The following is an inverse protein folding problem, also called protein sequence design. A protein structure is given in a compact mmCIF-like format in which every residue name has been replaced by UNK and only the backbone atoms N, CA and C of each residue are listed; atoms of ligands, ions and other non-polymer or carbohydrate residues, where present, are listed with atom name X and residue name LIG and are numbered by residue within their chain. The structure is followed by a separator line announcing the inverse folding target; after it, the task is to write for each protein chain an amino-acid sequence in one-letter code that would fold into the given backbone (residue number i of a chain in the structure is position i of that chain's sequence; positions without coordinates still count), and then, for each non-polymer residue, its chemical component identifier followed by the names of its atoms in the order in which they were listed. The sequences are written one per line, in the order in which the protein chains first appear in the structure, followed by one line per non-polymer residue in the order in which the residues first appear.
data_IF_734525171343
#
_entry.id   IF_734525171343
#
_cell.length_a   1.000
_cell.length_b   1.000
_cell.length_c   1.000
_cell.angle_alpha   90.00
_cell.angle_beta   90.00
_cell.angle_gamma   90.00
#
_symmetry.space_group_name_H-M   'P 1'
#
loop_
_entity.id
_entity.type
_entity.pdbx_description
1 polymer ?
#
# COMPACT_ATOMS: atom_id res chain seq x y z
N UNK A 1 -59.87 -22.32 -31.77
CA UNK A 1 -58.58 -21.29 -31.19
C UNK A 1 -58.22 -21.94 -29.74
N UNK A 2 -57.15 -22.23 -29.55
CA UNK A 2 -56.67 -22.81 -28.33
C UNK A 2 -55.17 -21.90 -27.82
N UNK A 3 -55.38 -21.04 -27.36
CA UNK A 3 -54.97 -20.21 -26.55
C UNK A 3 -53.43 -20.74 -25.53
N UNK A 4 -52.64 -20.91 -26.06
CA UNK A 4 -51.06 -21.04 -24.86
C UNK A 4 -50.79 -20.24 -23.73
N UNK A 5 -50.68 -20.18 -22.88
CA UNK A 5 -50.77 -19.34 -21.63
C UNK A 5 -49.01 -18.98 -21.52
N UNK A 6 -48.43 -18.51 -22.36
CA UNK A 6 -46.60 -18.56 -21.60
C UNK A 6 -46.29 -17.58 -20.44
N UNK A 7 -46.37 -18.81 -19.37
CA UNK A 7 -45.89 -18.46 -17.99
C UNK A 7 -44.13 -18.44 -18.35
N UNK A 8 -44.45 -16.98 -18.01
CA UNK A 8 -42.69 -15.90 -17.54
C UNK A 8 -42.23 -16.68 -16.05
N UNK A 9 -41.25 -17.26 -16.53
CA UNK A 9 -40.53 -17.82 -14.67
C UNK A 9 -39.95 -16.61 -14.82
N UNK A 10 -40.21 -15.87 -13.19
CA UNK A 10 -39.29 -14.79 -12.57
C UNK A 10 -38.13 -15.80 -12.06
N UNK A 11 -37.02 -15.53 -12.43
CA UNK A 11 -35.74 -15.94 -11.89
C UNK A 11 -34.99 -14.69 -11.20
N UNK A 12 -35.53 -14.60 -9.75
CA UNK A 12 -35.20 -13.79 -8.63
C UNK A 12 -33.60 -14.45 -8.67
N UNK A 13 -32.82 -13.83 -8.84
CA UNK A 13 -31.18 -13.69 -8.85
C UNK A 13 -30.97 -13.41 -7.07
N UNK A 14 -30.77 -14.83 -6.74
CA UNK A 14 -30.49 -14.01 -5.40
C UNK A 14 -29.06 -13.19 -5.01
N UNK A 15 -29.21 -12.52 -4.77
CA UNK A 15 -27.51 -11.64 -4.49
C UNK A 15 -26.82 -12.24 -3.23
N UNK A 16 -26.03 -13.16 -3.37
CA UNK A 16 -24.97 -13.40 -2.53
C UNK A 16 -24.87 -12.20 -1.53
N UNK A 17 -24.48 -11.35 -0.88
CA UNK A 17 -23.97 -10.69 -0.10
C UNK A 17 -22.34 -10.79 0.00
N UNK A 18 -21.74 -10.43 -1.16
CA UNK A 18 -20.29 -10.86 -0.85
C UNK A 18 -19.47 -10.26 0.34
N UNK A 19 -18.94 -11.13 0.91
CA UNK A 19 -18.25 -11.62 2.37
C UNK A 19 -17.30 -9.90 2.11
N UNK A 20 -17.23 -9.57 3.62
CA UNK A 20 -16.36 -8.01 3.52
C UNK A 20 -15.20 -8.14 3.67
N UNK A 21 -14.34 -7.27 2.32
CA UNK A 21 -13.02 -7.48 1.77
C UNK A 21 -11.87 -7.91 2.66
N UNK A 22 -11.30 -8.45 2.82
CA UNK A 22 -9.20 -8.63 3.76
C UNK A 22 -8.70 -7.62 3.05
N UNK A 23 -7.98 -6.72 3.91
CA UNK A 23 -6.36 -6.47 3.67
C UNK A 23 -5.49 -7.17 4.12
N UNK A 24 -4.46 -7.84 3.38
CA UNK A 24 -3.14 -7.94 3.72
C UNK A 24 -2.01 -6.55 3.47
N UNK A 25 -1.01 -6.28 4.18
CA UNK A 25 0.22 -5.46 3.85
C UNK A 25 1.28 -6.28 4.08
N UNK A 26 2.02 -6.18 3.19
CA UNK A 26 3.49 -6.81 2.54
C UNK A 26 4.30 -5.88 2.05
N UNK A 27 5.29 -6.04 2.98
CA UNK A 27 6.57 -5.00 2.87
C UNK A 27 7.63 -4.99 4.31
N UNK A 28 8.60 -4.17 3.52
CA UNK A 28 9.64 -3.25 4.62
C UNK A 28 9.27 -3.20 5.58
N UNK A 29 10.15 -2.30 6.69
CA UNK A 29 10.05 -1.36 7.23
C UNK A 29 9.17 -0.12 7.55
N UNK A 30 8.95 0.31 6.36
CA UNK A 30 8.00 1.80 5.99
C UNK A 30 6.50 1.23 5.54
N UNK A 31 6.68 -0.14 6.02
CA UNK A 31 5.09 -0.66 6.02
C UNK A 31 4.59 -1.16 7.34
N UNK A 32 5.00 -1.37 8.10
CA UNK A 32 5.54 -1.88 9.81
C UNK A 32 4.75 -1.53 10.51
N UNK A 33 4.08 -1.73 11.68
CA UNK A 33 3.35 -0.47 11.84
C UNK A 33 3.68 0.29 13.42
N UNK A 34 5.59 -0.37 13.51
CA UNK A 34 6.13 0.51 14.16
C UNK A 34 7.31 1.47 13.37
N UNK A 35 7.37 1.60 12.37
CA UNK A 35 7.71 2.17 11.44
C UNK A 35 7.86 2.90 10.26
N UNK A 36 6.47 2.23 9.74
CA UNK A 36 5.74 2.25 8.29
C UNK A 36 4.07 2.96 8.46
N UNK A 37 3.42 3.27 7.16
CA UNK A 37 2.23 3.65 6.93
C UNK A 37 1.21 2.47 7.38
N UNK A 38 1.28 1.42 7.49
CA UNK A 38 0.59 0.35 8.13
C UNK A 38 -0.41 0.38 8.61
N UNK A 39 -0.14 0.97 9.73
CA UNK A 39 -0.84 1.07 11.20
C UNK A 39 -2.09 2.36 11.02
N UNK A 40 -1.28 3.53 10.12
CA UNK A 40 -1.93 4.54 9.97
C UNK A 40 -3.48 4.23 8.78
N UNK A 41 -2.99 3.29 7.55
CA UNK A 41 -3.96 2.75 6.90
C UNK A 41 -4.83 2.11 7.31
N UNK A 42 -4.58 1.17 8.19
CA UNK A 42 -5.51 0.43 8.75
C UNK A 42 -6.48 1.29 9.99
N UNK A 43 -6.01 2.06 10.48
CA UNK A 43 -6.68 3.07 11.28
C UNK A 43 -7.93 3.57 10.47
N UNK A 44 -7.79 4.16 9.18
CA UNK A 44 -8.20 4.99 8.05
C UNK A 44 -9.28 3.50 7.64
N UNK A 45 -10.11 2.13 8.00
CA UNK A 45 -10.32 1.55 7.21
C UNK A 45 -11.86 1.31 8.25
N UNK A 46 -12.71 0.97 7.57
CA UNK A 46 -14.02 0.03 8.47
C UNK A 46 -14.44 -0.22 7.65
N UNK A 47 -15.71 -1.81 8.45
CA UNK A 47 -16.15 -3.18 7.95
C UNK A 47 -15.16 -3.87 6.98
N UNK A 48 -14.25 -3.92 6.47
CA UNK A 48 -12.98 -4.61 6.08
C UNK A 48 -13.16 -6.06 7.29
N UNK A 49 -13.06 -7.16 6.66
CA UNK A 49 -12.89 -8.14 7.47
C UNK A 49 -11.78 -8.50 8.26
N UNK A 50 -10.78 -7.78 7.77
CA UNK A 50 -9.62 -7.56 8.78
C UNK A 50 -8.71 -6.91 7.56
N UNK A 51 -7.51 -5.93 8.37
CA UNK A 51 -6.48 -5.31 7.59
C UNK A 51 -5.20 -5.61 8.85
N UNK A 52 -4.45 -6.72 8.06
CA UNK A 52 -3.34 -7.00 8.98
C UNK A 52 -2.27 -6.73 8.52
N UNK A 53 -0.95 -6.49 9.01
CA UNK A 53 -0.01 -6.02 8.57
C UNK A 53 1.20 -7.17 8.58
N UNK A 54 1.69 -7.94 7.52
CA UNK A 54 2.39 -8.51 7.74
C UNK A 54 3.91 -8.19 6.90
N UNK A 55 4.33 -7.10 6.95
CA UNK A 55 5.05 -6.47 6.82
C UNK A 55 6.14 -6.58 7.54
N UNK A 56 7.45 -7.06 7.34
CA UNK A 56 9.00 -7.29 7.79
C UNK A 56 9.97 -6.15 7.77
N UNK A 57 10.59 -5.84 8.68
CA UNK A 57 11.24 -4.53 9.26
C UNK A 57 12.75 -5.23 8.34
N UNK A 58 13.42 -4.34 7.47
CA UNK A 58 14.76 -4.95 6.51
C UNK A 58 14.76 -5.93 5.65
N UNK A 59 13.56 -6.38 5.49
CA UNK A 59 13.11 -7.07 4.51
C UNK A 59 13.37 -6.53 2.88
N UNK A 60 13.63 -7.43 1.80
CA UNK A 60 13.55 -7.05 0.23
C UNK A 60 12.24 -7.87 -0.28
N UNK A 61 12.11 -8.27 -1.68
CA UNK A 61 11.24 -9.03 -2.39
C UNK A 61 12.02 -10.34 -2.67
N UNK A 62 12.83 -10.55 -2.17
CA UNK A 62 13.65 -11.65 -1.77
C UNK A 62 13.73 -12.60 -0.46
N UNK A 63 14.01 -11.64 0.67
CA UNK A 63 14.19 -11.64 1.80
C UNK A 63 12.66 -12.01 2.60
N UNK A 64 11.91 -11.49 2.01
CA UNK A 64 10.71 -11.51 2.95
C UNK A 64 9.77 -12.81 2.89
N UNK A 65 9.65 -13.71 1.56
CA UNK A 65 9.40 -15.07 2.02
C UNK A 65 10.00 -16.26 2.66
N UNK A 66 11.13 -15.48 3.35
CA UNK A 66 11.74 -16.23 4.35
C UNK A 66 11.16 -15.96 5.65
N UNK A 67 10.43 -15.18 5.91
CA UNK A 67 9.97 -14.85 7.15
C UNK A 67 8.86 -15.72 7.13
N UNK A 68 8.97 -16.97 7.73
CA UNK A 68 8.12 -17.48 7.79
C UNK A 68 6.79 -17.64 8.33
N UNK A 69 6.42 -16.82 9.56
CA UNK A 69 5.05 -16.56 10.30
C UNK A 69 4.36 -15.55 9.11
N UNK A 70 4.81 -14.64 8.69
CA UNK A 70 3.99 -13.56 7.72
C UNK A 70 3.49 -14.42 6.22
N UNK A 71 4.76 -15.12 6.20
CA UNK A 71 4.63 -15.78 4.60
C UNK A 71 3.07 -17.20 5.03
N UNK A 72 3.03 -17.66 6.08
CA UNK A 72 2.14 -18.65 6.23
C UNK A 72 1.08 -17.14 6.60
N UNK A 73 0.80 -16.59 7.07
CA UNK A 73 -0.01 -15.58 7.44
C UNK A 73 -0.43 -15.16 5.57
N UNK A 74 0.43 -15.08 4.86
CA UNK A 74 -0.39 -14.55 3.70
C UNK A 74 -1.34 -15.70 3.00
N UNK A 75 -0.25 -17.04 2.90
CA UNK A 75 -0.92 -18.17 2.70
C UNK A 75 -2.61 -18.80 3.05
N UNK A 76 -2.56 -18.35 4.66
CA UNK A 76 -3.81 -18.68 5.28
C UNK A 76 -4.27 -17.21 4.79
N UNK A 77 -4.39 -16.45 4.94
CA UNK A 77 -4.92 -14.97 4.84
C UNK A 77 -5.60 -15.00 3.18
N UNK A 78 -5.21 -15.20 1.82
CA UNK A 78 -5.10 -15.33 0.64
C UNK A 78 -6.22 -16.51 0.22
N UNK A 79 -6.25 -17.45 1.02
CA UNK A 79 -7.42 -18.69 1.06
C UNK A 79 -8.77 -17.78 1.49
N UNK A 80 -8.83 -16.55 2.14
CA UNK A 80 -10.10 -16.52 2.05
C UNK A 80 -10.81 -15.44 1.21
N UNK A 81 -11.78 -15.83 0.35
CA UNK A 81 -12.33 -14.92 -0.40
C UNK A 81 -12.41 -13.29 -0.10
N UNK A 82 -11.99 -12.38 -1.42
CA UNK A 82 -12.32 -11.59 -1.46
C UNK A 82 -10.96 -10.52 -0.75
N UNK A 83 -9.81 -11.07 -0.36
CA UNK A 83 -8.30 -10.48 0.07
C UNK A 83 -7.96 -10.05 -0.94
N UNK A 84 -7.18 -8.84 -0.66
CA UNK A 84 -6.50 -7.73 -1.25
C UNK A 84 -4.99 -7.93 -0.46
N UNK A 85 -3.86 -7.77 -1.20
CA UNK A 85 -2.36 -7.81 -0.43
C UNK A 85 -1.77 -6.63 -1.15
N UNK A 86 -1.77 -5.66 -0.83
CA UNK A 86 -0.99 -4.49 -0.71
C UNK A 86 0.39 -4.64 -0.60
N UNK A 87 1.17 -4.44 -1.61
CA UNK A 87 2.58 -4.77 -1.73
C UNK A 87 3.59 -4.01 -1.98
N UNK A 88 4.51 -3.33 -0.89
CA UNK A 88 5.33 -2.12 -1.00
C UNK A 88 6.97 -2.65 -1.13
N UNK A 89 7.89 -2.75 -1.90
CA UNK A 89 9.42 -2.98 -1.59
C UNK A 89 10.24 -1.99 -2.29
N UNK A 90 11.17 -1.57 -2.19
CA UNK A 90 12.24 -1.02 -3.21
C UNK A 90 13.32 -0.42 -2.01
N UNK A 91 13.23 0.09 -0.79
CA UNK A 91 14.25 0.31 0.21
C UNK A 91 15.33 -0.55 0.75
N UNK A 92 15.08 -1.68 0.59
CA UNK A 92 16.53 -2.42 1.11
C UNK A 92 16.82 -2.98 -0.55
N UNK A 93 15.99 -3.56 -1.29
CA UNK A 93 16.10 -4.00 -2.37
C UNK A 93 17.14 -2.93 -3.40
N UNK A 94 16.86 -1.65 -3.32
CA UNK A 94 17.91 -0.59 -4.32
C UNK A 94 19.65 -0.41 -3.29
N UNK A 95 19.72 -1.82 -2.77
CA UNK A 95 20.93 -1.30 -1.35
C UNK A 95 21.83 -2.55 -2.06
N UNK A 96 20.96 -3.58 -2.42
CA UNK A 96 21.57 -5.14 -2.90
C UNK A 96 21.25 -5.71 -3.96
N UNK A 97 20.68 -5.48 -4.80
CA UNK A 97 20.18 -5.73 -5.79
C UNK A 97 19.75 -4.64 -6.99
N UNK A 98 20.11 -4.84 -8.29
CA UNK A 98 19.81 -4.03 -9.52
C UNK A 98 18.05 -4.09 -9.84
N UNK A 99 17.50 -2.84 -10.76
CA UNK A 99 16.33 -2.54 -10.83
C UNK A 99 15.96 -3.94 -11.54
N UNK A 100 16.54 -4.33 -12.88
CA UNK A 100 16.16 -5.62 -13.08
C UNK A 100 15.85 -6.90 -12.41
N UNK A 101 16.24 -6.96 -11.36
CA UNK A 101 16.72 -8.10 -10.65
C UNK A 101 15.47 -8.02 -9.25
N UNK A 102 15.41 -6.46 -9.27
CA UNK A 102 14.60 -6.51 -8.34
C UNK A 102 12.71 -6.43 -9.04
N UNK A 103 12.79 -6.05 -10.34
CA UNK A 103 11.80 -6.54 -11.36
C UNK A 103 11.14 -7.60 -11.07
N UNK A 104 12.09 -8.56 -11.32
CA UNK A 104 12.09 -10.15 -11.58
C UNK A 104 11.46 -10.62 -10.66
N UNK A 105 12.23 -10.18 -9.19
CA UNK A 105 11.72 -10.62 -7.96
C UNK A 105 10.29 -10.31 -7.37
N UNK A 106 9.96 -8.98 -7.60
CA UNK A 106 8.61 -8.31 -7.16
C UNK A 106 7.53 -9.09 -8.13
N UNK A 107 7.71 -9.09 -9.89
CA UNK A 107 6.92 -9.78 -10.81
C UNK A 107 6.19 -11.75 -9.83
N UNK A 108 7.55 -11.86 -9.36
CA UNK A 108 7.76 -13.81 -8.54
C UNK A 108 6.89 -13.37 -8.03
N UNK A 109 6.86 -13.03 -6.42
CA UNK A 109 6.40 -12.43 -5.35
C UNK A 109 5.10 -11.98 -5.28
N UNK A 110 4.33 -10.93 -6.15
CA UNK A 110 3.00 -11.03 -7.07
C UNK A 110 2.40 -11.87 -7.47
N UNK A 111 3.40 -12.73 -8.22
CA UNK A 111 2.46 -13.98 -8.98
C UNK A 111 2.14 -15.09 -7.88
N UNK A 112 3.18 -15.42 -6.94
CA UNK A 112 2.81 -16.14 -5.68
C UNK A 112 1.85 -15.74 -5.06
N UNK A 113 1.41 -14.53 -4.69
CA UNK A 113 0.38 -13.61 -3.65
C UNK A 113 -0.99 -13.94 -5.00
N UNK A 114 -1.23 -13.90 -6.03
CA UNK A 114 -2.07 -14.06 -6.67
C UNK A 114 -2.65 -15.74 -6.65
N UNK A 115 -1.57 -16.03 -7.29
CA UNK A 115 -1.76 -17.61 -6.94
C UNK A 115 -1.90 -18.40 -5.14
N UNK A 116 -1.82 -18.11 -4.66
CA UNK A 116 -2.30 -18.16 -3.25
C UNK A 116 -3.76 -17.50 -3.17
N UNK A 117 -4.17 -16.72 -4.28
CA UNK A 117 -5.47 -16.25 -3.72
C UNK A 117 -6.29 -15.07 -3.67
N UNK A 118 -5.08 -13.66 -3.34
CA UNK A 118 -5.06 -12.58 -3.17
C UNK A 118 -5.28 -12.13 -4.57
N UNK A 119 -6.25 -10.60 -4.23
CA UNK A 119 -6.01 -9.97 -5.11
C UNK A 119 -4.95 -8.83 -5.05
N UNK A 120 -3.81 -8.75 -5.96
CA UNK A 120 -2.65 -7.51 -5.28
C UNK A 120 -3.04 -6.34 -5.76
N UNK A 121 -2.45 -5.53 -5.54
CA UNK A 121 -1.98 -4.03 -5.54
C UNK A 121 -0.90 -3.44 -4.94
N UNK A 122 -0.22 -2.94 -6.19
CA UNK A 122 1.07 -2.66 -5.52
C UNK A 122 1.54 -1.28 -5.24
N UNK A 123 2.84 -1.26 -4.84
CA UNK A 123 2.62 0.47 -4.12
C UNK A 123 4.47 0.48 -4.67
N UNK A 124 4.12 1.77 -5.19
CA UNK A 124 5.86 2.65 -5.03
C UNK A 124 6.31 2.63 -3.73
N UNK A 125 7.55 2.52 -3.47
CA UNK A 125 8.32 2.84 -2.11
C UNK A 125 7.19 3.64 -1.46
N UNK A 126 7.38 4.12 -0.35
CA UNK A 126 7.58 5.67 0.34
C UNK A 126 8.29 6.43 0.11
N UNK A 127 8.48 7.89 -0.28
CA UNK A 127 9.77 8.81 -0.43
C UNK A 127 10.73 9.16 1.20
N UNK A 128 11.80 8.75 1.22
CA UNK A 128 12.59 9.26 2.00
C UNK A 128 12.46 10.63 2.47
N UNK A 129 12.85 11.37 3.51
CA UNK A 129 13.00 13.18 3.76
C UNK A 129 14.03 13.58 3.85
N UNK A 130 14.76 13.35 2.35
CA UNK A 130 15.61 13.95 1.70
C UNK A 130 15.75 15.11 1.08
N UNK A 131 16.55 16.13 1.64
CA UNK A 131 16.31 17.47 0.66
C UNK A 131 17.60 17.99 0.28
N UNK A 132 17.94 18.56 -0.80
CA UNK A 132 18.70 19.36 -0.83
C UNK A 132 18.98 21.37 -0.78
N UNK A 133 17.67 21.53 -0.47
CA UNK A 133 16.90 22.98 -0.31
C UNK A 133 15.81 22.64 0.56
N UNK A 134 15.38 23.82 1.20
CA UNK A 134 14.20 23.60 2.22
C UNK A 134 12.50 23.01 1.59
N UNK A 135 12.50 23.48 0.30
CA UNK A 135 11.60 22.46 -0.58
C UNK A 135 11.88 21.86 -1.77
N UNK A 136 13.06 21.36 -1.58
CA UNK A 136 13.62 20.33 -2.57
C UNK A 136 14.35 18.91 -2.61
N UNK A 137 13.22 17.93 -2.66
CA UNK A 137 13.72 16.46 -2.16
C UNK A 137 14.82 15.92 -2.94
N UNK A 138 15.52 15.27 -2.47
CA UNK A 138 16.40 14.52 -3.50
C UNK A 138 15.94 12.91 -3.49
N UNK A 139 15.43 12.40 -4.42
CA UNK A 139 15.30 10.65 -4.21
C UNK A 139 16.52 9.98 -5.03
N UNK A 140 16.27 8.67 -4.51
CA UNK A 140 17.23 8.12 -5.23
C UNK A 140 16.30 6.58 -4.97
N UNK A 141 15.29 6.35 -5.15
CA UNK A 141 14.18 5.06 -5.01
C UNK A 141 13.24 5.13 -7.09
N UNK A 142 13.08 6.28 -6.97
CA UNK A 142 12.62 6.36 -8.55
C UNK A 142 12.68 5.38 -9.37
N UNK A 143 14.05 5.04 -9.98
CA UNK A 143 14.28 3.62 -11.11
C UNK A 143 13.64 2.30 -10.03
N UNK A 144 13.36 2.41 -9.03
CA UNK A 144 12.71 1.11 -8.34
C UNK A 144 10.95 1.20 -8.63
N UNK A 145 10.90 2.55 -8.16
CA UNK A 145 9.16 2.74 -8.42
C UNK A 145 8.98 2.52 -10.03
N UNK A 146 9.67 3.12 -11.10
CA UNK A 146 9.29 2.60 -11.95
C UNK A 146 9.28 1.34 -12.37
N UNK A 147 9.99 0.05 -12.02
CA UNK A 147 10.23 -1.06 -11.86
C UNK A 147 8.35 -1.53 -11.12
N UNK A 148 8.62 -1.04 -10.37
CA UNK A 148 6.87 -1.17 -9.76
C UNK A 148 5.52 -0.85 -10.77
N UNK A 149 5.83 -0.05 -11.18
CA UNK A 149 4.94 0.73 -12.02
C UNK A 149 4.23 -0.27 -12.95
N UNK A 150 5.74 -0.48 -13.50
CA UNK A 150 6.31 -1.23 -15.09
C UNK A 150 5.35 -2.98 -14.68
N UNK A 151 6.10 -3.60 -13.47
CA UNK A 151 5.04 -4.82 -13.27
C UNK A 151 3.98 -4.56 -13.05
N UNK A 152 3.32 -3.62 -12.50
CA UNK A 152 1.92 -3.42 -12.38
C UNK A 152 1.50 -3.80 -13.78
N UNK A 153 1.99 -3.18 -14.50
CA UNK A 153 1.13 -2.76 -15.98
C UNK A 153 1.17 -3.56 -16.36
N UNK A 154 2.49 -4.96 -16.35
CA UNK A 154 2.43 -6.42 -17.39
C UNK A 154 1.39 -7.29 -16.75
N UNK A 155 1.23 -6.87 -15.36
CA UNK A 155 0.33 -8.00 -14.78
C UNK A 155 -1.11 -7.39 -14.40
N UNK A 156 -1.11 -6.55 -15.29
CA UNK A 156 -2.59 -5.57 -15.63
C UNK A 156 -3.20 -5.63 -14.25
N UNK A 157 -2.31 -5.06 -13.21
CA UNK A 157 -3.11 -5.21 -11.76
C UNK A 157 -3.05 -3.09 -10.94
N UNK A 158 -3.71 -2.88 -10.39
CA UNK A 158 -3.68 -1.63 -9.90
C UNK A 158 -2.50 -1.25 -8.87
N UNK A 159 -2.05 0.03 -9.55
CA UNK A 159 -0.77 1.01 -8.95
C UNK A 159 -1.24 1.79 -8.03
N UNK A 160 -0.47 1.90 -6.69
CA UNK A 160 -0.74 2.81 -6.30
C UNK A 160 0.99 4.34 -6.11
N UNK A 161 0.83 5.24 -6.80
CA UNK A 161 2.40 5.98 -6.52
C UNK A 161 2.86 6.22 -5.24
N UNK A 162 2.59 5.68 -4.30
CA UNK A 162 2.95 6.34 -2.91
C UNK A 162 4.53 7.50 -2.79
N UNK A 163 4.79 6.89 -3.88
CA UNK A 163 6.61 7.55 -4.03
C UNK A 163 5.80 9.04 -4.35
N UNK A 164 5.65 9.03 -5.40
CA UNK A 164 5.45 10.34 -6.05
C UNK A 164 4.57 11.09 -5.15
N UNK A 165 3.32 10.72 -5.05
CA UNK A 165 2.19 10.94 -4.05
C UNK A 165 3.01 12.02 -2.32
N UNK A 166 3.98 11.47 -2.09
CA UNK A 166 4.61 11.46 -0.71
C UNK A 166 5.68 12.04 -1.13
N UNK A 167 6.56 12.19 -1.87
CA UNK A 167 7.42 13.24 -2.57
C UNK A 167 6.83 14.90 -2.91
N UNK A 168 5.16 14.82 -3.32
CA UNK A 168 5.13 16.07 -3.71
C UNK A 168 4.40 16.57 -2.32
N UNK A 169 3.77 15.86 -1.32
CA UNK A 169 3.72 16.09 -0.27
C UNK A 169 4.90 16.85 0.98
N UNK A 170 5.74 15.89 0.85
CA UNK A 170 7.01 16.44 1.85
C UNK A 170 7.81 17.87 1.09
N UNK A 171 7.66 18.11 -0.31
CA UNK A 171 8.28 19.04 -1.07
C UNK A 171 7.75 20.40 -0.79
N UNK A 172 6.13 20.47 -0.53
CA UNK A 172 5.36 21.64 -0.11
C UNK A 172 4.94 21.70 1.07
N UNK A 173 4.95 20.74 2.29
CA UNK A 173 5.56 20.77 3.42
C UNK A 173 6.26 21.54 4.02
N UNK A 174 8.10 20.96 3.16
CA UNK A 174 9.34 21.76 3.38
C UNK A 174 9.97 20.95 3.95
N UNK A 175 11.38 21.10 4.27
CA UNK A 175 12.09 20.25 4.80
C UNK A 175 11.86 20.38 6.25
N UNK A 176 11.78 21.30 7.40
CA UNK A 176 11.91 21.04 8.63
C UNK A 176 10.24 20.61 9.31
N UNK A 177 9.22 20.51 8.65
CA UNK A 177 8.00 20.23 8.98
C UNK A 177 7.97 19.12 8.89
N UNK A 178 8.68 18.15 7.53
CA UNK A 178 8.45 16.86 7.08
C UNK A 178 9.46 16.19 8.04
N UNK A 179 10.70 16.70 8.72
CA UNK A 179 11.68 16.21 9.87
C UNK A 179 10.94 15.35 10.84
N UNK A 180 9.63 16.21 10.95
CA UNK A 180 8.55 15.83 12.19
C UNK A 180 7.83 14.55 12.38
N UNK A 181 7.86 14.11 10.98
CA UNK A 181 7.78 12.60 10.60
C UNK A 181 8.43 11.06 11.10
N UNK A 182 9.85 11.71 10.73
CA UNK A 182 11.38 10.57 11.20
C UNK A 182 10.37 10.16 12.32
N UNK A 183 10.97 8.57 12.58
CA UNK A 183 10.93 7.53 13.94
C UNK A 183 11.96 8.05 14.81
N UNK A 184 12.81 8.80 14.86
CA UNK A 184 13.89 8.78 15.49
C UNK A 184 14.04 10.90 15.74
N UNK A 185 12.89 11.44 15.75
CA UNK A 185 12.44 12.85 15.44
C UNK A 185 13.06 13.62 16.90
N UNK A 186 12.23 12.87 18.63
CA UNK A 186 12.41 13.41 19.72
C UNK A 186 14.19 13.01 20.16
N UNK A 187 14.72 12.69 18.91
CA UNK A 187 16.41 11.60 19.81
C UNK A 187 17.46 12.31 18.93
N UNK A 188 17.60 11.54 17.57
CA UNK A 188 19.13 12.38 16.56
C UNK A 188 18.44 13.19 15.88
N UNK A 189 17.12 12.49 14.80
CA UNK A 189 16.02 12.92 14.02
C UNK A 189 16.98 12.69 12.40
N UNK A 190 17.98 11.85 12.44
CA UNK A 190 18.84 11.34 11.40
C UNK A 190 18.13 10.08 10.49
N UNK A 191 17.21 9.55 11.03
CA UNK A 191 16.35 8.26 9.68
C UNK A 191 15.45 9.14 9.29
N UNK A 192 15.90 9.31 8.04
CA UNK A 192 15.03 10.10 6.80
C UNK A 192 14.09 8.83 6.26
N UNK A 193 14.15 7.45 6.88
CA UNK A 193 13.42 6.40 6.19
C UNK A 193 12.49 6.29 6.93
N UNK A 194 12.12 5.80 8.24
CA UNK A 194 10.99 5.46 9.31
C UNK A 194 10.60 6.28 9.74
N UNK A 195 8.50 6.33 9.93
CA UNK A 195 7.82 7.22 10.34
C UNK A 195 7.70 6.65 11.88
N UNK A 196 7.61 7.63 12.71
CA UNK A 196 6.74 7.63 13.96
C UNK A 196 5.23 7.63 13.67
N UNK A 197 4.57 7.77 14.82
CA UNK A 197 3.56 7.89 14.62
C UNK A 197 2.32 9.03 14.20
N UNK A 198 3.32 10.30 14.17
CA UNK A 198 2.35 11.64 13.09
C UNK A 198 2.59 10.93 11.36
N UNK A 199 3.96 10.67 11.05
CA UNK A 199 4.05 10.18 10.32
C UNK A 199 3.33 8.92 9.57
N UNK A 200 2.96 7.88 10.39
CA UNK A 200 2.23 6.65 10.12
C UNK A 200 0.96 7.76 9.78
N UNK A 201 0.37 8.31 11.02
CA UNK A 201 -0.93 9.13 10.44
C UNK A 201 -1.37 9.49 8.68
N UNK A 202 -0.32 10.21 8.47
CA UNK A 202 -0.05 10.83 7.30
C UNK A 202 0.29 10.09 6.07
N UNK A 203 1.21 9.53 6.55
CA UNK A 203 1.20 8.73 5.11
C UNK A 203 0.20 7.76 5.01
N UNK A 204 -0.13 7.10 6.08
CA UNK A 204 -0.56 6.03 6.29
C UNK A 204 -2.61 6.90 5.45
N UNK A 205 -2.65 8.21 5.28
CA UNK A 205 -3.92 8.53 4.83
C UNK A 205 -3.74 9.14 3.08
N UNK A 206 -2.32 9.47 2.59
CA UNK A 206 -2.16 9.19 1.79
C UNK A 206 -2.54 7.74 0.79
N UNK A 207 -2.04 6.88 1.38
CA UNK A 207 -2.39 5.62 0.89
C UNK A 207 -3.98 5.02 0.83
N UNK A 208 -4.56 5.63 2.18
CA UNK A 208 -6.19 5.53 1.60
C UNK A 208 -6.67 6.67 1.00
N UNK A 209 -5.94 7.61 0.25
CA UNK A 209 -6.94 8.44 -0.58
C UNK A 209 -6.50 7.52 -1.96
N UNK A 210 -5.06 7.16 -2.30
CA UNK A 210 -4.58 6.04 -3.32
C UNK A 210 -5.78 5.37 -3.32
N UNK A 211 -6.19 4.24 -2.58
CA UNK A 211 -6.67 3.10 -2.51
C UNK A 211 -8.06 3.72 -2.84
N UNK A 212 -8.68 4.82 -2.28
CA UNK A 212 -10.08 5.44 -2.14
C UNK A 212 -10.14 5.84 -4.23
N UNK A 213 -9.11 6.30 -4.51
CA UNK A 213 -8.59 6.87 -5.64
C UNK A 213 -9.25 5.69 -6.83
N UNK A 214 -8.21 4.56 -6.88
CA UNK A 214 -7.75 3.79 -7.40
C UNK A 214 -8.21 2.39 -7.43
N UNK A 215 -8.73 2.08 -6.27
CA UNK A 215 -9.45 1.09 -6.51
C UNK A 215 -10.81 0.71 -5.65
N UNK A 216 -11.78 0.72 -6.43
CA UNK A 216 -13.15 0.69 -6.29
C UNK A 216 -14.16 0.28 -5.26
N UNK A 217 -13.34 -1.13 -5.82
CA UNK A 217 -13.61 -2.39 -4.13
C UNK A 217 -13.44 -2.17 -3.34
N UNK A 218 -12.47 -1.14 -2.80
CA UNK A 218 -11.58 -1.49 -1.33
C UNK A 218 -12.59 0.42 -0.67
N UNK A 219 -12.85 1.19 -2.45
CA UNK A 219 -13.29 2.49 -1.95
C UNK A 219 -14.07 2.59 -0.46
N UNK A 220 -15.36 1.77 -0.64
CA UNK A 220 -16.47 2.03 0.29
C UNK A 220 -16.10 1.61 1.78
N UNK A 221 -14.72 0.73 1.94
CA UNK A 221 -14.35 0.94 3.22
C UNK A 221 -13.10 1.34 4.02
N UNK A 222 -12.84 2.87 3.14
CA UNK A 222 -11.83 3.91 3.64
C UNK A 222 -13.02 4.99 4.61
N UNK A 223 -12.34 5.03 5.52
CA UNK A 223 -12.90 6.18 6.18
C UNK A 223 -12.61 7.12 5.48
N UNK A 224 -13.60 8.08 5.77
CA UNK A 224 -13.35 9.84 4.55
C UNK A 224 -12.55 10.40 5.68
N UNK A 225 -11.65 11.18 5.94
CA UNK A 225 -10.94 11.89 6.30
C UNK A 225 -10.66 13.29 5.58
N UNK A 226 -11.59 14.12 5.28
CA UNK A 226 -11.51 15.15 4.08
C UNK A 226 -10.51 16.79 4.91
N UNK A 227 -10.55 16.62 6.68
CA UNK A 227 -9.34 17.71 6.65
C UNK A 227 -7.99 17.23 6.55
N UNK A 228 -7.62 16.07 7.14
CA UNK A 228 -6.12 15.35 7.24
C UNK A 228 -5.90 14.80 5.41
N UNK A 229 -6.61 14.87 4.38
CA UNK A 229 -6.30 15.07 3.29
C UNK A 229 -6.14 16.47 2.56
N UNK A 230 -7.32 17.47 2.91
CA UNK A 230 -6.71 18.80 2.71
C UNK A 230 -5.40 18.86 3.35
N UNK A 231 -5.52 18.86 4.11
CA UNK A 231 -4.14 19.40 4.60
C UNK A 231 -2.81 18.48 4.11
N UNK A 232 -2.72 17.32 3.73
CA UNK A 232 -1.80 16.61 2.90
C UNK A 232 -1.73 17.86 1.46
N UNK A 233 -3.08 17.45 1.23
CA UNK A 233 -2.80 18.85 -0.53
C UNK A 233 -2.78 19.77 -0.45
N UNK A 234 -2.67 20.37 1.09
CA UNK A 234 -1.72 21.97 1.23
C UNK A 234 -0.38 22.26 2.04
N UNK A 235 0.13 20.77 1.39
CA UNK A 235 1.38 20.86 2.47
C UNK A 235 2.06 21.11 3.51
N UNK A 236 0.66 20.60 4.31
CA UNK A 236 0.31 21.28 6.31
C UNK A 236 0.58 20.32 7.11
N UNK A 237 0.85 20.75 8.31
CA UNK A 237 0.27 19.77 9.48
C UNK A 237 -1.00 19.82 10.33
#
# INVERSE_FOLDING_TARGET
MRAFGSFASLLVAASVASAAPGVLLIGDSTVTDGAGWGKGFCADTKGLARCTNLAVSGTTTTSWPGHSTEYQGMLTGCKTANTYALIQFGHNDQKVMTTAEFATNLEKLTNTIKNAGCSPILLTSLARRVFSSSHTTTDILGPYSDQTIAVANKLKLPVLPLLADSLAYIQKLGKADSMKFNLDYDTTNKDTTHLNALGSTYFGRIVANEVTSKVSALAPYIVANATLSAKIAAGTL
#
